data_IF_557440034553
#
_entry.id   IF_557440034553
#
_cell.length_a   1.000
_cell.length_b   1.000
_cell.length_c   1.000
_cell.angle_alpha   90.00
_cell.angle_beta   90.00
_cell.angle_gamma   90.00
#
_symmetry.space_group_name_H-M   'P 1'
#
loop_
_entity.id
_entity.type
_entity.pdbx_description
1 polymer ?
#
# COMPACT_ATOMS: atom_id res chain seq x y z
N UNK A 1 10.11 -15.90 -8.74
CA UNK A 1 9.00 -15.00 -7.40
C UNK A 1 9.86 -14.00 -7.22
N UNK A 2 9.87 -12.71 -7.25
CA UNK A 2 10.21 -11.18 -6.50
C UNK A 2 9.57 -10.64 -5.42
N UNK A 3 9.86 -11.46 -4.33
CA UNK A 3 9.43 -11.16 -2.91
C UNK A 3 8.26 -9.31 -3.05
N UNK A 4 8.92 -8.58 -3.39
CA UNK A 4 8.39 -7.22 -3.75
C UNK A 4 6.99 -7.11 -4.13
N UNK A 5 7.05 -8.05 -5.74
CA UNK A 5 5.89 -7.69 -6.50
C UNK A 5 4.80 -8.53 -5.92
N UNK A 6 5.37 -9.88 -5.61
CA UNK A 6 3.68 -10.95 -4.33
C UNK A 6 3.19 -10.21 -3.95
N UNK A 7 4.62 -9.03 -2.37
CA UNK A 7 3.47 -8.16 -1.26
C UNK A 7 2.59 -7.41 -2.02
N UNK A 8 2.70 -6.67 -3.74
CA UNK A 8 2.35 -5.72 -3.85
C UNK A 8 1.13 -6.63 -4.55
N UNK A 9 0.87 -7.64 -4.96
CA UNK A 9 -0.24 -8.07 -5.72
C UNK A 9 -1.40 -8.58 -4.57
N UNK A 10 -0.77 -9.25 -3.44
CA UNK A 10 -1.68 -9.35 -2.20
C UNK A 10 -1.72 -7.96 -1.72
N UNK A 11 -1.29 -6.81 -1.67
CA UNK A 11 -2.01 -5.81 -1.10
C UNK A 11 -3.21 -5.04 -1.91
N UNK A 12 -3.02 -5.38 -3.47
CA UNK A 12 -3.76 -4.78 -4.24
C UNK A 12 -4.79 -6.01 -4.48
N UNK A 13 -4.83 -6.62 -4.51
CA UNK A 13 -6.05 -7.67 -4.26
C UNK A 13 -6.76 -7.44 -2.71
N UNK A 14 -6.02 -7.43 -1.92
CA UNK A 14 -6.66 -7.24 -0.86
C UNK A 14 -8.03 -5.98 -0.77
N UNK A 15 -7.10 -4.79 -1.17
CA UNK A 15 -7.94 -3.50 -1.84
C UNK A 15 -9.26 -3.72 -2.43
N UNK A 16 -9.33 -4.47 -3.65
CA UNK A 16 -10.41 -4.58 -4.50
C UNK A 16 -11.29 -5.61 -3.92
N UNK A 17 -10.94 -6.61 -2.89
CA UNK A 17 -11.76 -7.03 -1.90
C UNK A 17 -12.77 -6.51 -1.19
N UNK A 18 -11.83 -5.36 -0.34
CA UNK A 18 -12.31 -4.62 0.56
C UNK A 18 -13.17 -3.84 -0.12
N UNK A 19 -13.21 -3.52 -1.10
CA UNK A 19 -14.05 -2.44 -2.21
C UNK A 19 -15.11 -2.67 -2.61
N UNK A 20 -15.12 -4.63 -2.79
CA UNK A 20 -15.60 -5.28 -3.69
C UNK A 20 -16.04 -4.91 -4.86
N UNK A 21 -14.77 -4.76 -5.67
CA UNK A 21 -14.54 -4.85 -7.04
C UNK A 21 -13.59 -5.26 -7.65
N UNK A 22 -13.99 -6.79 -7.42
CA UNK A 22 -12.96 -7.63 -8.02
C UNK A 22 -13.41 -8.10 -9.07
N UNK A 23 -14.58 -8.12 -9.44
CA UNK A 23 -15.16 -8.76 -10.80
C UNK A 23 -15.60 -9.75 -10.36
N UNK A 24 -15.38 -11.32 -11.43
CA UNK A 24 -15.46 -12.44 -11.69
C UNK A 24 -13.82 -12.89 -11.37
N UNK A 25 -13.32 -14.29 -11.08
CA UNK A 25 -12.71 -14.77 -10.87
C UNK A 25 -11.19 -14.52 -12.02
N UNK A 26 -12.16 -14.49 -13.60
CA UNK A 26 -10.98 -14.01 -14.32
C UNK A 26 -10.61 -12.43 -14.76
N UNK A 27 -12.02 -11.83 -14.32
CA UNK A 27 -11.47 -10.46 -14.57
C UNK A 27 -10.32 -9.93 -13.71
N UNK A 28 -10.59 -10.62 -12.34
CA UNK A 28 -9.82 -10.28 -10.95
C UNK A 28 -8.09 -10.70 -11.45
N UNK A 29 -8.49 -12.15 -12.40
CA UNK A 29 -6.68 -12.21 -12.82
C UNK A 29 -6.38 -11.42 -13.74
N UNK A 30 -6.93 -11.16 -14.89
CA UNK A 30 -6.14 -10.27 -15.66
C UNK A 30 -6.01 -9.04 -15.13
N UNK A 31 -6.53 -8.36 -14.23
CA UNK A 31 -6.64 -7.02 -13.61
C UNK A 31 -5.11 -7.09 -12.77
N UNK A 32 -4.77 -8.03 -12.56
CA UNK A 32 -3.83 -8.49 -11.17
C UNK A 32 -2.38 -8.79 -12.41
N UNK A 33 -3.02 -9.16 -13.83
CA UNK A 33 -1.47 -9.72 -14.46
C UNK A 33 -1.10 -11.30 -13.82
N UNK A 34 -1.84 -12.15 -13.66
CA UNK A 34 -1.97 -13.76 -13.18
C UNK A 34 -2.24 -14.52 -13.53
N UNK A 35 -2.29 -15.92 -13.21
CA UNK A 35 -3.36 -17.02 -13.97
C UNK A 35 -4.19 -17.06 -12.82
N UNK A 36 -4.90 -17.42 -13.13
CA UNK A 36 -6.60 -18.11 -12.14
C UNK A 36 -6.09 -19.06 -11.35
N UNK A 37 -5.16 -19.90 -11.00
CA UNK A 37 -4.78 -20.46 -10.39
C UNK A 37 -3.51 -19.96 -9.15
N UNK A 38 -2.52 -18.91 -9.76
CA UNK A 38 -2.18 -17.87 -9.22
C UNK A 38 -3.03 -17.19 -8.04
N UNK A 39 -3.91 -16.50 -8.87
CA UNK A 39 -4.56 -15.20 -8.20
C UNK A 39 -5.11 -16.20 -6.94
N UNK A 40 -5.90 -17.74 -6.83
CA UNK A 40 -6.51 -19.13 -6.08
C UNK A 40 -5.14 -19.20 -4.70
N UNK A 41 -4.03 -18.79 -5.68
CA UNK A 41 -2.72 -19.42 -4.06
C UNK A 41 -2.63 -18.32 -3.79
N UNK A 42 -3.13 -16.51 -4.39
CA UNK A 42 -2.72 -15.63 -3.56
C UNK A 42 -4.07 -15.80 -2.47
N UNK A 43 -5.05 -15.84 -2.91
CA UNK A 43 -6.66 -15.92 -2.05
C UNK A 43 -6.03 -16.83 -0.82
N UNK A 44 -5.63 -17.88 -1.07
CA UNK A 44 -5.21 -18.83 -0.29
C UNK A 44 -4.19 -18.28 1.22
N UNK A 45 -3.56 -17.38 0.35
CA UNK A 45 -2.23 -16.87 1.21
C UNK A 45 -3.13 -16.11 2.11
N UNK A 46 -3.68 -15.19 1.75
CA UNK A 46 -5.00 -14.38 2.66
C UNK A 46 -5.51 -14.52 3.65
N UNK A 47 -6.13 -15.94 3.35
CA UNK A 47 -7.17 -16.62 4.03
C UNK A 47 -5.95 -17.61 5.29
N UNK A 48 -4.66 -17.62 4.97
CA UNK A 48 -3.97 -18.54 6.18
C UNK A 48 -3.27 -16.96 6.89
N UNK A 49 -3.53 -15.69 6.58
CA UNK A 49 -3.69 -14.58 7.50
C UNK A 49 -4.92 -13.98 8.81
N UNK A 50 -5.98 -15.12 8.07
CA UNK A 50 -7.02 -14.98 9.12
C UNK A 50 -8.10 -14.46 7.88
N UNK A 51 -8.24 -14.20 7.05
CA UNK A 51 -9.19 -13.51 6.27
C UNK A 51 -10.09 -14.79 5.71
N UNK A 52 -11.32 -14.74 6.09
CA UNK A 52 -12.27 -15.25 5.43
C UNK A 52 -13.13 -14.81 4.10
N UNK A 53 -12.35 -15.57 2.94
CA UNK A 53 -13.28 -15.22 1.42
C UNK A 53 -14.16 -15.81 0.76
N UNK A 54 -15.23 -15.21 0.45
CA UNK A 54 -16.12 -15.94 -0.60
C UNK A 54 -15.88 -15.04 -1.61
N UNK A 55 -16.03 -16.10 -2.78
CA UNK A 55 -17.16 -15.48 -3.87
C UNK A 55 -18.71 -15.23 -4.03
N UNK A 56 -19.24 -13.84 -3.83
CA UNK A 56 -20.54 -13.47 -3.78
C UNK A 56 -21.16 -13.73 -5.73
N UNK A 57 -21.93 -14.75 -6.07
CA UNK A 57 -22.48 -14.59 -7.40
C UNK A 57 -23.19 -13.34 -7.52
N UNK A 58 -24.05 -12.63 -7.05
CA UNK A 58 -24.88 -11.97 -7.17
C UNK A 58 -23.91 -10.70 -6.88
N UNK A 59 -22.74 -10.53 -6.41
CA UNK A 59 -22.17 -9.13 -6.38
C UNK A 59 -21.16 -9.47 -7.91
N UNK A 60 -21.15 -10.48 -8.23
CA UNK A 60 -19.82 -10.79 -8.72
C UNK A 60 -18.46 -10.40 -8.10
N UNK A 61 -18.09 -10.60 -7.02
CA UNK A 61 -17.01 -10.33 -6.73
C UNK A 61 -16.57 -11.27 -4.87
N UNK A 62 -15.48 -10.84 -5.02
CA UNK A 62 -14.50 -11.47 -3.31
C UNK A 62 -15.16 -10.63 -2.41
N UNK A 63 -15.96 -11.39 -1.41
CA UNK A 63 -16.23 -10.57 -0.32
C UNK A 63 -15.60 -11.15 1.18
N UNK A 64 -14.82 -10.45 1.60
CA UNK A 64 -15.10 -10.30 3.35
C UNK A 64 -16.47 -10.99 4.18
N UNK A 65 -16.14 -12.36 4.55
CA UNK A 65 -16.89 -12.70 6.03
C UNK A 65 -16.77 -12.35 7.54
N UNK A 66 -15.63 -12.16 7.29
CA UNK A 66 -15.05 -11.60 8.50
C UNK A 66 -14.59 -10.23 8.79
N UNK A 67 -14.58 -9.36 9.96
CA UNK A 67 -13.62 -7.84 10.27
C UNK A 67 -12.16 -7.73 9.93
N UNK A 68 -11.78 -8.72 8.22
CA UNK A 68 -10.37 -8.39 8.05
C UNK A 68 -9.64 -6.99 7.51
N UNK A 69 -8.53 -6.79 8.07
CA UNK A 69 -8.16 -5.60 7.55
C UNK A 69 -6.73 -6.37 7.61
N UNK A 70 -5.77 -5.36 6.66
CA UNK A 70 -4.44 -5.21 6.54
C UNK A 70 -4.05 -4.46 5.84
N UNK A 71 -2.86 -3.76 6.66
CA UNK A 71 -2.00 -2.64 6.68
C UNK A 71 -0.93 -3.12 6.03
N UNK A 72 0.13 -2.86 4.98
CA UNK A 72 1.27 -3.45 4.33
C UNK A 72 2.00 -2.05 4.02
N UNK A 73 3.23 -1.88 5.10
CA UNK A 73 4.08 -1.06 4.79
C UNK A 73 5.36 -1.31 4.38
N UNK A 74 6.01 -0.86 3.00
CA UNK A 74 7.42 -1.25 3.00
C UNK A 74 8.50 -0.01 2.66
N UNK A 75 9.39 0.15 3.42
CA UNK A 75 10.21 1.36 3.64
C UNK A 75 11.38 0.69 3.13
N UNK A 76 12.03 1.50 2.88
CA UNK A 76 13.81 1.02 1.92
C UNK A 76 14.42 2.62 2.21
N UNK A 77 15.27 2.72 2.79
CA UNK A 77 16.08 4.09 2.93
C UNK A 77 17.55 3.38 2.67
N UNK A 78 17.90 4.12 1.60
CA UNK A 78 20.20 3.89 1.90
C UNK A 78 20.49 5.08 2.63
N UNK A 79 21.21 4.82 3.69
CA UNK A 79 21.78 5.00 5.14
C UNK A 79 23.38 5.30 4.11
N UNK A 80 23.70 6.54 3.75
CA UNK A 80 24.79 6.94 3.24
C UNK A 80 26.12 7.29 4.58
N UNK A 81 27.21 6.76 3.78
CA UNK A 81 28.07 6.70 5.07
C UNK A 81 28.76 7.78 5.63
N UNK A 82 27.66 9.28 5.70
CA UNK A 82 27.47 10.55 6.46
C UNK A 82 26.87 10.69 7.09
N UNK A 83 25.89 9.63 7.12
CA UNK A 83 24.91 9.60 8.45
C UNK A 83 25.07 8.62 9.34
N UNK A 84 26.49 7.76 10.03
CA UNK A 84 26.49 7.19 10.51
C UNK A 84 26.83 7.82 12.32
N UNK A 85 26.92 8.73 12.78
CA UNK A 85 26.67 9.77 13.35
C UNK A 85 25.56 10.11 14.61
N UNK A 86 24.21 9.55 13.84
CA UNK A 86 23.28 9.88 14.70
C UNK A 86 22.31 8.76 15.64
N UNK A 87 22.86 7.62 15.90
CA UNK A 87 22.71 6.28 16.44
C UNK A 87 23.23 6.22 17.24
N UNK A 88 24.33 7.09 18.40
CA UNK A 88 25.15 7.11 19.72
C UNK A 88 24.01 8.46 20.21
N UNK A 89 23.47 7.79 21.29
CA UNK A 89 23.33 8.95 22.59
C UNK A 89 22.51 9.85 22.22
N UNK A 90 20.77 9.90 22.57
CA UNK A 90 20.27 11.05 23.50
C UNK A 90 18.80 11.45 22.29
N UNK A 91 18.03 12.23 23.66
CA UNK A 91 16.44 12.53 23.04
C UNK A 91 15.99 14.35 22.26
N UNK A 92 15.35 13.83 21.19
CA UNK A 92 14.24 15.03 20.40
C UNK A 92 14.78 16.37 20.60
N UNK A 93 14.44 17.06 19.19
CA UNK A 93 13.10 18.00 19.15
C UNK A 93 13.12 18.82 17.90
N UNK A 94 11.80 19.34 17.30
CA UNK A 94 10.87 19.54 16.29
C UNK A 94 11.41 21.16 16.35
N UNK A 95 11.63 21.36 14.85
CA UNK A 95 11.01 22.79 14.11
C UNK A 95 10.18 22.96 12.85
N UNK A 96 9.31 23.44 12.39
CA UNK A 96 8.73 23.71 11.66
C UNK A 96 8.94 24.89 10.65
N UNK A 97 8.17 24.94 9.35
CA UNK A 97 8.73 25.73 8.38
C UNK A 97 7.98 27.39 8.50
N UNK A 98 8.46 27.94 7.52
CA UNK A 98 7.29 29.10 6.76
C UNK A 98 7.91 29.40 4.68
N UNK A 99 7.16 29.78 4.40
CA UNK A 99 6.74 29.64 2.76
C UNK A 99 7.07 31.34 1.80
N UNK A 100 7.73 31.23 0.63
CA UNK A 100 6.95 32.14 -0.36
C UNK A 100 7.80 32.07 -1.05
N UNK A 101 7.55 32.49 -2.72
CA UNK A 101 7.32 31.97 -4.38
C UNK A 101 7.39 32.93 -5.10
N UNK A 102 7.89 32.05 -6.02
CA UNK A 102 7.81 32.97 -7.96
C UNK A 102 8.84 33.38 -8.19
N UNK A 103 9.05 33.96 -9.65
CA UNK A 103 8.14 32.95 -11.18
C UNK A 103 9.52 32.74 -12.06
N UNK A 104 9.14 31.79 -13.32
CA UNK A 104 9.67 30.74 -14.09
C UNK A 104 10.40 31.63 -15.54
N UNK A 105 11.92 31.01 -16.17
CA UNK A 105 11.97 30.80 -17.61
C UNK A 105 12.85 29.82 -17.27
N UNK A 106 12.49 28.54 -17.91
CA UNK A 106 13.20 27.47 -19.01
C UNK A 106 15.03 27.53 -18.93
N UNK A 107 14.85 26.18 -17.74
CA UNK A 107 15.95 24.92 -17.82
C UNK A 107 15.22 24.19 -16.91
N UNK A 108 14.64 23.04 -17.42
CA UNK A 108 13.68 22.33 -16.52
C UNK A 108 14.55 21.45 -15.55
N UNK A 109 14.84 22.18 -14.04
CA UNK A 109 15.06 21.96 -12.88
C UNK A 109 15.90 20.48 -12.72
N UNK A 110 17.31 20.57 -12.83
CA UNK A 110 17.89 20.04 -11.73
C UNK A 110 17.76 19.78 -10.00
N UNK A 111 17.84 18.41 -9.21
CA UNK A 111 18.05 18.84 -7.63
C UNK A 111 16.40 18.32 -7.49
N UNK A 112 16.49 17.07 -6.49
CA UNK A 112 16.27 16.86 -5.20
C UNK A 112 14.99 17.56 -4.69
N UNK A 113 13.74 16.36 -5.41
CA UNK A 113 12.31 16.67 -4.41
C UNK A 113 12.21 15.43 -3.44
N UNK A 114 13.16 15.06 -2.72
CA UNK A 114 12.61 14.66 -1.50
C UNK A 114 12.13 15.05 -0.30
N UNK A 115 11.11 15.91 -0.43
CA UNK A 115 10.12 16.38 0.90
C UNK A 115 8.88 16.28 -0.27
N UNK A 116 7.86 16.05 0.73
CA UNK A 116 6.36 15.52 0.84
C UNK A 116 5.86 14.28 0.05
N UNK A 117 5.46 12.78 0.24
CA UNK A 117 4.53 13.30 1.25
C UNK A 117 4.85 12.17 2.24
N UNK A 118 4.97 12.24 3.50
CA UNK A 118 5.00 11.35 4.57
C UNK A 118 3.64 12.44 5.22
N UNK A 119 2.69 11.58 5.15
CA UNK A 119 0.60 12.27 6.04
C UNK A 119 -0.42 12.41 4.76
N UNK A 120 -0.94 10.94 4.55
CA UNK A 120 -2.00 11.42 5.15
C UNK A 120 -2.46 10.01 5.30
N UNK A 121 -3.00 9.40 6.68
CA UNK A 121 -3.64 8.76 7.08
C UNK A 121 -4.88 9.01 7.33
N UNK A 122 -5.68 8.28 6.64
CA UNK A 122 -7.39 8.19 6.39
C UNK A 122 -7.40 6.69 7.12
N UNK A 123 -7.60 6.42 8.38
CA UNK A 123 -8.54 6.07 9.24
C UNK A 123 -9.95 6.43 8.54
N UNK A 124 -10.60 5.26 8.12
CA UNK A 124 -12.04 5.49 7.96
C UNK A 124 -12.40 3.75 8.57
N UNK A 125 -12.02 3.70 9.99
CA UNK A 125 -13.27 3.14 10.79
C UNK A 125 -14.13 3.69 10.91
N UNK A 126 -15.19 3.45 10.31
CA UNK A 126 -16.71 3.75 10.45
C UNK A 126 -17.04 3.33 12.01
N UNK A 127 -17.22 4.61 12.31
CA UNK A 127 -18.29 4.24 13.88
C UNK A 127 -19.62 4.02 14.34
N UNK A 128 -19.99 2.96 14.98
CA UNK A 128 -21.07 2.36 15.26
C UNK A 128 -21.78 3.26 15.97
N UNK A 129 -22.59 3.92 15.77
CA UNK A 129 -23.42 4.38 16.51
C UNK A 129 -25.39 3.75 15.86
#
# INVERSE_FOLDING_TARGET
>A
MFIIDDLRRIHKIHKLIKGQQTGSPEDLASLICVSRRELYYIIEVLKNMGAEINYNRKKQSFCYTNAFDMNLSLCVSYIGEDEMNLLDGGTICLKNKPQQALPCRNFARNENSSRKICGEFFSFVNLQA
#
